data_IF_198162191571
#
_entry.id   IF_198162191571
#
_cell.length_a   1.000
_cell.length_b   1.000
_cell.length_c   1.000
_cell.angle_alpha   90.00
_cell.angle_beta   90.00
_cell.angle_gamma   90.00
#
_symmetry.space_group_name_H-M   'P 1'
#
loop_
_entity.id
_entity.type
_entity.pdbx_description
1 polymer ?
#
# COMPACT_ATOMS: atom_id res chain seq x y z
N UNK A 1 16.66 5.64 -5.18
CA UNK A 1 15.37 5.05 -6.62
C UNK A 1 14.18 5.77 -6.39
N UNK A 2 13.83 5.99 -7.86
CA UNK A 2 12.15 6.16 -7.78
C UNK A 2 11.38 5.19 -7.39
N UNK A 3 10.52 4.34 -6.79
CA UNK A 3 9.80 3.10 -7.30
C UNK A 3 8.99 3.14 -8.50
N UNK A 4 9.21 2.06 -8.95
CA UNK A 4 8.28 2.28 -10.48
C UNK A 4 6.96 1.47 -9.93
N UNK A 5 5.88 1.64 -11.22
CA UNK A 5 4.47 1.06 -11.03
C UNK A 5 5.13 -0.60 -10.21
N UNK A 6 5.70 -1.59 -10.83
CA UNK A 6 5.68 -3.17 -10.86
C UNK A 6 6.11 -3.22 -9.17
N UNK A 7 7.88 -1.82 -8.72
CA UNK A 7 8.23 -1.64 -7.53
C UNK A 7 6.76 -1.81 -6.57
N UNK A 8 5.93 -0.88 -6.71
CA UNK A 8 4.66 -0.80 -5.56
C UNK A 8 3.80 -1.93 -5.36
N UNK A 9 3.38 -2.51 -6.89
CA UNK A 9 3.02 -3.93 -6.67
C UNK A 9 3.29 -4.72 -5.98
N UNK A 10 4.41 -5.15 -6.10
CA UNK A 10 5.15 -6.07 -5.73
C UNK A 10 5.71 -5.75 -4.11
N UNK A 11 6.05 -4.45 -3.68
CA UNK A 11 5.68 -4.55 -2.31
C UNK A 11 4.34 -4.54 -1.26
N UNK A 12 3.43 -3.87 -2.38
CA UNK A 12 2.21 -4.17 -2.04
C UNK A 12 1.77 -6.06 -1.42
N UNK A 13 1.65 -6.87 -2.50
CA UNK A 13 2.06 -8.36 -2.79
C UNK A 13 2.57 -8.98 -1.28
N UNK A 14 4.40 -8.06 -1.05
CA UNK A 14 5.40 -8.54 0.17
C UNK A 14 4.05 -8.60 1.63
N UNK A 15 3.78 -7.19 1.55
CA UNK A 15 3.09 -6.85 2.74
C UNK A 15 1.96 -7.64 2.90
N UNK A 16 1.09 -8.47 2.16
CA UNK A 16 -0.18 -8.89 1.92
C UNK A 16 0.25 -10.40 2.45
N UNK A 17 1.52 -11.18 2.30
CA UNK A 17 1.75 -12.31 3.07
C UNK A 17 2.80 -12.06 3.88
N UNK A 18 2.71 -11.24 4.94
CA UNK A 18 3.35 -10.45 5.91
C UNK A 18 4.67 -10.18 6.13
N UNK A 19 5.35 -9.68 5.12
CA UNK A 19 6.64 -9.47 4.77
C UNK A 19 6.81 -8.08 6.01
N UNK A 20 8.31 -8.19 6.79
CA UNK A 20 8.35 -6.58 7.59
C UNK A 20 8.53 -5.42 6.62
N UNK A 21 8.08 -4.35 7.06
CA UNK A 21 8.49 -3.18 6.44
C UNK A 21 10.17 -3.14 6.49
N UNK A 22 11.05 -3.63 7.19
CA UNK A 22 12.02 -3.47 7.12
C UNK A 22 12.73 -4.43 6.11
N UNK A 23 12.64 -5.30 6.41
CA UNK A 23 13.09 -6.80 4.86
C UNK A 23 12.90 -6.18 3.64
N UNK A 24 11.65 -5.40 3.58
CA UNK A 24 11.12 -4.64 1.92
C UNK A 24 12.32 -3.22 1.94
N UNK A 25 12.52 -2.77 3.32
CA UNK A 25 13.61 -1.51 2.81
C UNK A 25 14.93 -1.47 2.81
N UNK A 26 15.29 -3.06 3.58
CA UNK A 26 16.53 -3.34 2.95
C UNK A 26 16.70 -3.99 1.47
N UNK A 27 15.42 -4.89 1.54
CA UNK A 27 15.73 -4.87 -0.32
C UNK A 27 15.89 -3.84 -1.13
N UNK A 28 15.16 -2.75 -0.97
CA UNK A 28 14.69 -1.59 -1.99
C UNK A 28 15.71 -0.70 -1.60
N UNK A 29 16.63 -0.87 -0.77
CA UNK A 29 17.57 0.51 -0.21
C UNK A 29 16.99 1.50 0.10
N UNK A 30 15.85 1.65 0.58
CA UNK A 30 14.88 2.47 1.06
C UNK A 30 14.60 2.65 2.45
N UNK A 31 14.41 4.33 2.77
CA UNK A 31 14.20 4.43 4.27
C UNK A 31 12.36 4.34 4.48
N UNK A 32 12.92 3.59 5.83
CA UNK A 32 11.47 3.15 6.19
C UNK A 32 10.78 4.22 6.34
N UNK A 33 10.85 5.35 6.50
CA UNK A 33 9.98 6.16 6.72
C UNK A 33 9.23 6.09 5.36
N UNK A 34 9.75 6.60 4.55
CA UNK A 34 9.15 6.53 2.73
C UNK A 34 7.93 5.51 2.74
N UNK A 35 8.56 4.09 3.21
CA UNK A 35 7.78 2.74 2.64
C UNK A 35 6.52 2.85 3.60
N UNK A 36 6.56 3.79 5.17
CA UNK A 36 5.10 3.88 6.16
C UNK A 36 4.50 5.09 5.29
N UNK A 37 5.05 5.98 4.70
CA UNK A 37 4.30 7.04 4.19
C UNK A 37 3.25 6.15 3.00
N UNK A 38 3.88 5.66 2.41
CA UNK A 38 3.37 5.04 0.93
C UNK A 38 2.13 3.55 1.68
N UNK A 39 2.61 3.06 2.66
CA UNK A 39 1.62 1.92 3.19
C UNK A 39 0.44 2.99 3.52
N UNK A 40 0.68 3.88 4.44
CA UNK A 40 -0.25 4.30 5.23
C UNK A 40 -1.17 5.38 4.01
N UNK A 41 -0.60 5.87 2.88
CA UNK A 41 -1.29 6.46 1.62
C UNK A 41 -2.49 5.65 1.08
N UNK A 42 -1.17 4.11 0.87
CA UNK A 42 -2.27 3.20 0.21
C UNK A 42 -3.79 2.77 1.51
N UNK A 43 -3.24 2.54 2.65
CA UNK A 43 -4.63 2.42 3.27
C UNK A 43 -5.67 2.91 3.82
N UNK A 44 -5.13 4.69 3.45
CA UNK A 44 -6.34 5.75 3.24
C UNK A 44 -6.94 5.39 2.23
N UNK A 45 -6.07 5.55 0.87
CA UNK A 45 -7.02 5.32 -0.38
C UNK A 45 -8.08 4.37 -0.47
N UNK A 46 -7.49 2.74 0.04
CA UNK A 46 -8.00 1.97 0.43
C UNK A 46 -9.50 1.69 0.89
N UNK A 47 -9.26 2.42 2.28
CA UNK A 47 -10.14 2.61 3.03
C UNK A 47 -11.65 3.45 2.54
N UNK A 48 -11.00 4.78 2.25
CA UNK A 48 -11.80 5.71 1.14
C UNK A 48 -12.86 4.87 -0.11
N UNK A 49 -11.93 4.18 -0.89
CA UNK A 49 -11.90 3.71 -2.31
C UNK A 49 -13.21 2.52 -2.00
N UNK A 50 -13.28 2.10 -0.76
CA UNK A 50 -14.66 1.15 -0.34
C UNK A 50 -15.74 1.48 0.31
N UNK A 51 -15.06 2.89 1.26
CA UNK A 51 -16.91 3.66 1.52
C UNK A 51 -17.67 4.47 0.33
N UNK A 52 -16.81 4.48 -0.54
CA UNK A 52 -17.38 4.94 -1.80
C UNK A 52 -18.58 3.92 -2.65
N UNK A 53 -18.23 2.64 -2.45
CA UNK A 53 -18.69 1.49 -3.18
C UNK A 53 -20.42 1.41 -2.39
N UNK A 54 -20.21 1.36 -0.99
CA UNK A 54 -21.19 1.08 -0.13
C UNK A 54 -22.72 2.03 0.02
N UNK A 55 -22.37 3.20 -0.62
CA UNK A 55 -23.24 4.66 -0.86
C UNK A 55 -24.32 4.53 -1.48
N UNK A 56 -23.40 3.13 -3.06
CA UNK A 56 -24.22 3.16 -4.16
C UNK A 56 -24.94 1.79 -3.81
N UNK A 57 -25.01 1.05 -3.21
CA UNK A 57 -25.53 0.03 -3.04
C UNK A 57 -26.71 -0.19 -1.97
N UNK A 58 -27.17 1.08 -1.25
CA UNK A 58 -28.70 0.84 -0.74
C UNK A 58 -29.98 1.75 -1.25
N UNK A 59 -29.83 2.50 -2.67
CA UNK A 59 -30.94 2.80 -2.93
C UNK A 59 -31.52 1.52 -3.97
N UNK A 60 -31.96 0.51 -3.73
CA UNK A 60 -33.08 -0.61 -4.29
C UNK A 60 -33.99 -0.15 -2.89
#
# INVERSE_FOLDING_TARGET
MKLTYEDKVRIYELRKQGISLKRISEKYEMNLSKLLTFQTFFYIFAYYSTNHKEKSASFD
#
